data_IF_588938115359
#
_entry.id   IF_588938115359
#
_cell.length_a   1.000
_cell.length_b   1.000
_cell.length_c   1.000
_cell.angle_alpha   90.00
_cell.angle_beta   90.00
_cell.angle_gamma   90.00
#
_symmetry.space_group_name_H-M   'P 1'
#
loop_
_entity.id
_entity.type
_entity.pdbx_description
1 polymer ?
#
# COMPACT_ATOMS: atom_id res chain seq x y z
N UNK A 1 6.33 8.87 7.68
CA UNK A 1 5.83 8.58 6.41
C UNK A 1 5.06 7.35 6.21
N UNK A 2 3.92 7.15 7.46
CA UNK A 2 3.29 6.00 7.44
C UNK A 2 1.68 5.87 7.15
N UNK A 3 1.65 6.19 5.96
CA UNK A 3 -0.07 6.82 5.34
C UNK A 3 -0.95 5.64 4.91
N UNK A 4 -0.26 4.16 4.90
CA UNK A 4 -0.68 3.46 3.76
C UNK A 4 -0.83 1.87 4.35
N UNK A 5 -0.73 1.55 5.89
CA UNK A 5 -1.10 0.30 6.35
C UNK A 5 -2.03 0.65 7.35
N UNK A 6 -3.53 0.27 6.57
CA UNK A 6 -5.02 0.22 7.06
C UNK A 6 -5.15 -1.19 8.11
N UNK A 7 -5.07 -1.60 9.05
CA UNK A 7 -5.21 -2.96 9.71
C UNK A 7 -5.96 -4.00 9.17
N UNK A 8 -7.03 -3.17 8.16
CA UNK A 8 -8.45 -4.38 8.03
C UNK A 8 -7.81 -4.10 6.15
N UNK A 9 -7.42 -3.85 5.39
CA UNK A 9 -6.89 -3.88 4.05
C UNK A 9 -5.95 -5.08 4.08
N UNK A 10 -4.84 -4.68 5.41
CA UNK A 10 -3.70 -5.23 5.38
C UNK A 10 -4.09 -6.86 5.50
N UNK A 11 -5.22 -6.99 6.37
CA UNK A 11 -5.89 -8.58 7.03
C UNK A 11 -6.08 -9.15 6.07
N UNK A 12 -7.18 -8.57 5.23
CA UNK A 12 -7.99 -8.79 3.74
C UNK A 12 -7.30 -9.09 2.80
N UNK A 13 -5.83 -8.11 2.32
CA UNK A 13 -5.79 -8.03 1.20
C UNK A 13 -4.24 -7.54 1.36
N UNK A 14 -3.36 -8.56 2.15
CA UNK A 14 -2.01 -8.84 3.16
C UNK A 14 -0.84 -8.43 1.62
N UNK A 15 -0.99 -8.54 0.21
CA UNK A 15 -0.17 -8.69 -0.83
C UNK A 15 -0.84 -7.63 -1.60
N UNK A 16 -1.65 -6.31 -1.24
CA UNK A 16 -2.24 -5.58 -2.21
C UNK A 16 -1.12 -4.50 -1.19
N UNK A 17 -0.73 -4.09 -2.07
CA UNK A 17 0.28 -2.61 -1.69
C UNK A 17 -0.13 -1.40 -2.68
N UNK A 18 -0.91 -0.26 -2.12
CA UNK A 18 -1.54 0.46 -2.97
C UNK A 18 -0.93 1.23 -3.41
N UNK A 19 0.09 0.80 -4.92
CA UNK A 19 0.80 1.41 -5.14
C UNK A 19 0.07 0.60 -6.62
N UNK A 20 -0.35 1.65 -7.44
CA UNK A 20 -0.85 1.76 -9.30
C UNK A 20 -0.82 0.28 -9.87
N UNK A 21 -1.65 -0.66 -9.77
CA UNK A 21 -1.56 -1.56 -10.33
C UNK A 21 -1.68 -1.68 -11.96
N UNK A 22 -1.70 -0.42 -12.42
CA UNK A 22 -1.94 -0.33 -13.88
C UNK A 22 -0.81 -0.31 -14.45
N UNK A 23 -0.05 -1.56 -15.31
CA UNK A 23 0.95 -1.47 -16.00
C UNK A 23 1.51 -0.43 -16.74
N UNK A 24 0.86 0.31 -17.38
CA UNK A 24 0.85 1.56 -18.17
C UNK A 24 1.37 2.74 -16.91
N UNK A 25 1.00 2.59 -16.18
CA UNK A 25 1.67 3.57 -14.80
C UNK A 25 2.83 3.14 -14.70
N UNK A 26 3.23 1.89 -14.34
CA UNK A 26 4.55 1.84 -14.02
C UNK A 26 5.48 1.84 -14.88
N UNK A 27 5.21 1.26 -16.23
CA UNK A 27 5.89 1.36 -17.12
C UNK A 27 6.67 3.14 -17.17
N UNK A 28 5.19 4.04 -16.83
CA UNK A 28 5.76 5.56 -17.13
C UNK A 28 6.70 5.73 -16.49
N UNK A 29 6.31 5.99 -14.89
CA UNK A 29 6.74 5.63 -13.84
C UNK A 29 8.63 5.43 -13.65
N UNK A 30 8.58 3.83 -14.75
CA UNK A 30 10.08 3.59 -14.42
C UNK A 30 11.33 4.45 -15.54
N UNK A 31 10.29 4.79 -16.95
CA UNK A 31 10.83 5.42 -18.09
C UNK A 31 11.20 6.95 -17.58
N UNK A 32 10.34 7.32 -16.78
CA UNK A 32 10.21 9.47 -16.82
C UNK A 32 10.64 9.41 -15.24
N UNK A 33 10.98 8.60 -14.61
CA UNK A 33 11.13 8.83 -13.32
C UNK A 33 10.39 9.53 -12.33
N UNK A 34 8.90 9.42 -12.51
CA UNK A 34 8.10 10.49 -11.74
C UNK A 34 7.61 9.51 -10.76
N UNK A 35 7.79 8.32 -10.13
CA UNK A 35 7.46 7.36 -9.32
C UNK A 35 7.26 8.33 -7.82
N UNK A 36 8.30 9.22 -7.24
CA UNK A 36 8.32 10.44 -6.48
C UNK A 36 7.29 11.29 -6.40
N UNK A 37 6.98 11.81 -7.49
CA UNK A 37 5.88 13.05 -7.89
C UNK A 37 4.82 12.08 -7.78
N UNK A 38 4.49 10.95 -8.41
CA UNK A 38 3.21 9.97 -7.88
C UNK A 38 3.18 9.82 -6.23
N UNK A 39 4.17 8.98 -5.91
CA UNK A 39 3.88 8.91 -4.32
C UNK A 39 3.57 10.60 -3.53
N UNK A 40 4.14 11.47 -4.20
CA UNK A 40 3.97 13.12 -3.47
C UNK A 40 2.29 12.93 -3.81
N UNK A 41 1.52 13.06 -4.33
CA UNK A 41 1.01 13.37 -5.07
C UNK A 41 -0.80 12.18 -4.28
N UNK A 42 -0.13 11.54 -4.58
CA UNK A 42 -1.07 10.27 -3.52
C UNK A 42 -1.31 10.41 -2.14
N UNK A 43 0.21 10.07 -1.74
CA UNK A 43 0.14 10.16 -0.13
C UNK A 43 -0.01 11.61 0.57
N UNK A 44 0.23 12.59 -0.12
CA UNK A 44 0.33 13.27 0.70
C UNK A 44 -0.65 14.32 0.38
N UNK A 45 -1.22 15.16 -1.21
CA UNK A 45 -1.65 16.27 -1.73
C UNK A 45 -3.08 15.64 -1.63
N UNK A 46 -3.46 14.60 -2.37
CA UNK A 46 -4.96 13.48 -2.67
C UNK A 46 -5.43 13.34 -0.72
N UNK A 47 -4.57 13.14 -0.14
CA UNK A 47 -4.76 12.96 1.56
C UNK A 47 -5.20 14.38 2.03
N UNK A 48 -4.70 15.46 2.11
CA UNK A 48 -4.66 16.52 2.40
C UNK A 48 -6.10 17.20 2.16
N UNK A 49 -6.42 16.91 0.79
CA UNK A 49 -7.53 17.77 0.02
C UNK A 49 -8.88 16.56 0.05
N UNK A 50 -8.95 15.04 0.68
CA UNK A 50 -10.07 14.60 0.33
C UNK A 50 -10.21 14.69 2.12
N UNK A 51 -9.27 14.88 3.36
CA UNK A 51 -9.78 15.40 4.67
C UNK A 51 -10.13 16.70 4.71
N UNK A 52 -10.03 17.29 3.84
CA UNK A 52 -11.11 19.01 3.34
C UNK A 52 -12.61 18.65 3.38
N UNK A 53 -12.41 17.61 1.79
CA UNK A 53 -13.41 17.80 1.07
C UNK A 53 -15.07 16.36 1.37
N UNK A 54 -14.05 15.30 2.04
CA UNK A 54 -15.01 13.87 2.51
C UNK A 54 -15.74 13.23 1.26
N UNK A 55 -15.69 14.09 0.04
CA UNK A 55 -16.42 13.40 -1.24
C UNK A 55 -15.46 13.19 -1.91
N UNK A 56 -15.55 11.49 -2.73
CA UNK A 56 -15.24 11.65 -4.25
C UNK A 56 -14.86 12.66 -4.93
N UNK A 57 -13.60 12.50 -5.22
CA UNK A 57 -12.99 13.78 -6.32
C UNK A 57 -12.05 13.18 -7.29
N UNK A 58 -12.24 14.02 -8.60
CA UNK A 58 -11.24 13.20 -9.84
C UNK A 58 -10.00 13.82 -9.74
N UNK A 59 -9.37 13.27 -9.83
CA UNK A 59 -7.70 13.72 -9.80
C UNK A 59 -7.15 13.27 -11.27
N UNK A 60 -6.02 14.05 -11.91
CA UNK A 60 -5.11 14.15 -13.13
C UNK A 60 -4.02 13.44 -12.42
N UNK A 61 -3.56 12.20 -12.70
CA UNK A 61 -2.11 12.37 -11.82
C UNK A 61 -0.91 12.75 -12.98
N UNK A 62 0.22 12.80 -12.20
CA UNK A 62 1.51 13.11 -12.85
C UNK A 62 1.75 12.67 -14.04
N UNK A 63 1.25 11.55 -14.41
CA UNK A 63 1.04 10.33 -15.93
C UNK A 63 0.36 11.20 -16.76
N UNK A 64 -1.10 12.21 -16.33
CA UNK A 64 -1.87 12.70 -17.52
C UNK A 64 -3.46 11.64 -17.10
N UNK A 65 -3.27 10.73 -16.62
CA UNK A 65 -3.78 9.65 -16.15
C UNK A 65 -5.24 10.40 -14.96
N UNK A 66 -6.66 10.14 -15.76
CA UNK A 66 -7.51 10.78 -14.73
C UNK A 66 -8.00 9.58 -13.67
N UNK A 67 -8.36 9.62 -12.35
CA UNK A 67 -8.78 8.71 -11.23
C UNK A 67 -9.56 8.85 -10.22
N UNK A 68 -10.45 8.41 -10.03
CA UNK A 68 -11.60 8.88 -8.60
C UNK A 68 -10.94 8.82 -7.38
N UNK A 69 -10.61 9.20 -6.77
CA UNK A 69 -10.19 9.45 -5.57
C UNK A 69 -11.18 9.39 -4.13
N UNK A 70 -11.71 8.53 -3.33
CA UNK A 70 -12.60 8.11 -2.52
C UNK A 70 -11.16 8.66 -0.96
N UNK A 71 -12.12 9.43 -0.13
CA UNK A 71 -11.13 9.31 1.34
C UNK A 71 -12.63 9.00 2.23
N UNK A 72 -11.24 7.78 3.03
CA UNK A 72 -12.13 6.85 3.92
C UNK A 72 -11.71 7.59 5.63
N UNK A 73 -12.48 7.99 6.37
CA UNK A 73 -12.21 8.58 7.58
C UNK A 73 -13.00 7.74 8.30
N UNK A 74 -12.24 6.95 9.93
CA UNK A 74 -12.78 6.57 10.57
C UNK A 74 -12.60 7.41 11.84
N UNK A 75 -13.98 7.35 12.75
CA UNK A 75 -13.60 7.97 14.51
C UNK A 75 -12.23 7.89 14.81
N UNK A 76 -11.71 8.60 15.58
CA UNK A 76 -10.58 8.21 16.11
C UNK A 76 -9.11 7.19 15.04
N UNK A 77 -9.12 6.96 14.13
CA UNK A 77 -8.00 6.05 13.48
C UNK A 77 -7.96 7.34 12.49
N UNK A 78 -6.93 6.57 11.55
CA UNK A 78 -6.53 7.29 10.29
C UNK A 78 -7.08 7.33 9.04
N UNK A 79 -6.74 8.47 8.43
CA UNK A 79 -7.71 8.73 6.96
C UNK A 79 -6.69 7.62 6.09
N UNK A 80 -7.86 6.98 5.35
CA UNK A 80 -6.78 6.06 4.00
C UNK A 80 -7.39 6.32 2.98
N UNK A 81 -7.14 6.20 1.41
CA UNK A 81 -8.42 6.43 0.37
C UNK A 81 -8.24 5.32 -0.33
N UNK A 82 -8.67 5.01 -1.23
CA UNK A 82 -9.75 4.31 -2.65
C UNK A 82 -9.21 5.06 -3.68
N UNK A 83 -8.21 4.59 -4.40
CA UNK A 83 -8.03 4.99 -6.05
C UNK A 83 -9.24 3.95 -7.19
N UNK A 84 -9.76 4.82 -7.60
CA UNK A 84 -10.19 3.89 -8.98
C UNK A 84 -9.80 4.66 -10.03
N UNK A 85 -9.67 3.73 -11.12
CA UNK A 85 -9.00 4.06 -12.35
C UNK A 85 -7.83 3.19 -12.73
N UNK A 86 -7.15 3.56 -14.03
CA UNK A 86 -6.97 4.89 -14.42
C UNK A 86 -7.56 5.04 -15.70
N UNK A 87 -8.00 5.99 -16.18
CA UNK A 87 -8.99 6.39 -16.92
C UNK A 87 -8.40 7.83 -18.28
N UNK A 88 -8.62 7.75 -19.07
CA UNK A 88 -8.56 8.93 -20.13
C UNK A 88 -8.67 10.40 -19.45
N UNK A 89 -8.15 11.31 -19.21
CA UNK A 89 -8.31 12.27 -18.69
C UNK A 89 -9.47 13.31 -19.49
N UNK A 90 -10.48 13.56 -18.89
CA UNK A 90 -11.99 14.39 -19.82
C UNK A 90 -11.60 16.04 -19.63
N UNK A 91 -11.76 17.11 -20.50
CA UNK A 91 -12.12 18.05 -20.61
C UNK A 91 -13.20 19.17 -19.58
N UNK A 92 -14.07 18.24 -19.12
CA UNK A 92 -15.44 18.82 -18.78
C UNK A 92 -15.25 18.07 -17.36
N UNK A 93 -14.06 18.00 -16.58
CA UNK A 93 -13.88 17.98 -14.79
C UNK A 93 -14.45 18.70 -14.10
N UNK A 94 -15.08 18.69 -12.88
CA UNK A 94 -15.79 19.11 -11.71
C UNK A 94 -14.66 20.11 -11.32
N UNK A 95 -15.27 21.50 -11.06
CA UNK A 95 -14.41 22.76 -10.86
C UNK A 95 -13.12 22.22 -9.15
N UNK A 96 -13.78 21.31 -8.63
CA UNK A 96 -13.07 21.00 -7.72
C UNK A 96 -12.24 19.33 -8.04
N UNK A 97 -11.61 19.61 -8.83
CA UNK A 97 -10.82 18.38 -9.29
C UNK A 97 -9.40 18.64 -8.78
N UNK A 98 -8.78 17.90 -8.50
CA UNK A 98 -7.00 18.09 -8.34
C UNK A 98 -6.32 17.31 -10.12
N UNK A 99 -5.37 18.57 -10.65
CA UNK A 99 -4.82 18.56 -11.52
C UNK A 99 -3.07 18.37 -10.70
N UNK A 100 -2.28 17.53 -11.63
CA UNK A 100 -1.00 17.45 -11.29
C UNK A 100 0.05 17.35 -12.59
N UNK A 101 -0.72 16.93 -13.81
CA UNK A 101 -0.19 16.96 -14.71
C UNK A 101 0.87 18.59 -15.32
N UNK A 102 2.03 17.79 -15.69
CA UNK A 102 2.77 19.53 -15.55
C UNK A 102 2.33 20.31 -17.16
N UNK A 103 1.74 20.96 -17.28
CA UNK A 103 1.40 21.72 -18.36
C UNK A 103 2.50 21.56 -19.81
N UNK A 104 4.03 21.38 -19.73
CA UNK A 104 4.63 20.86 -20.64
C UNK A 104 5.08 19.60 -20.84
N UNK A 105 4.89 18.87 -20.17
CA UNK A 105 4.84 17.49 -20.63
C UNK A 105 4.36 17.07 -22.11
N UNK A 106 5.24 16.22 -22.57
CA UNK A 106 4.31 15.63 -24.06
C UNK A 106 3.72 14.70 -23.32
N UNK A 107 2.68 14.17 -24.05
CA UNK A 107 1.61 13.49 -23.55
C UNK A 107 2.11 11.99 -24.10
N UNK A 108 2.46 10.80 -23.25
CA UNK A 108 2.51 9.63 -23.70
C UNK A 108 1.14 8.76 -23.56
N UNK A 109 1.01 8.17 -24.56
CA UNK A 109 -0.18 7.74 -24.75
C UNK A 109 -0.24 6.13 -23.63
N UNK A 110 -1.13 6.20 -22.44
CA UNK A 110 -1.06 4.95 -21.71
C UNK A 110 -2.18 4.48 -22.23
N UNK A 111 -2.12 2.88 -22.14
CA UNK A 111 -3.21 2.39 -22.07
C UNK A 111 -4.49 3.02 -21.05
N UNK A 112 -5.24 3.56 -21.38
CA UNK A 112 -6.31 3.72 -20.37
C UNK A 112 -8.00 3.57 -20.91
N UNK A 113 -9.01 3.06 -19.97
CA UNK A 113 -10.20 3.09 -20.44
C UNK A 113 -10.35 4.96 -20.66
N UNK A 114 -11.60 4.89 -21.47
CA UNK A 114 -12.31 6.13 -21.86
C UNK A 114 -13.63 5.79 -21.33
N UNK A 115 -14.18 6.51 -20.30
CA UNK A 115 -15.69 6.54 -19.26
C UNK A 115 -16.31 6.93 -20.41
N UNK A 116 -17.50 6.43 -20.91
CA UNK A 116 -18.71 7.27 -21.65
C UNK A 116 -19.22 8.39 -19.88
N UNK A 117 -20.15 9.23 -20.30
CA UNK A 117 -21.39 10.33 -19.61
C UNK A 117 -21.47 9.74 -18.65
N UNK A 118 -22.28 8.41 -18.69
CA UNK A 118 -23.22 7.99 -17.79
C UNK A 118 -22.08 7.15 -16.66
N UNK A 119 -21.41 6.85 -16.87
CA UNK A 119 -19.85 5.96 -16.54
C UNK A 119 -19.02 7.00 -15.25
N UNK A 120 -18.50 8.40 -16.05
CA UNK A 120 -18.28 9.36 -15.35
C UNK A 120 -19.41 10.34 -14.48
N UNK A 121 -20.70 10.24 -14.50
CA UNK A 121 -21.65 10.62 -13.51
C UNK A 121 -21.97 9.64 -12.15
N UNK A 122 -22.13 8.52 -12.90
CA UNK A 122 -22.29 7.60 -11.74
C UNK A 122 -21.06 6.64 -10.80
N UNK A 123 -20.00 6.94 -11.27
CA UNK A 123 -18.63 6.37 -10.79
C UNK A 123 -18.79 6.95 -9.23
N UNK A 124 -18.57 8.55 -8.96
CA UNK A 124 -18.53 8.84 -7.27
C UNK A 124 -19.45 8.89 -7.02
N UNK A 125 -21.00 8.27 -7.48
CA UNK A 125 -22.11 7.93 -6.46
C UNK A 125 -21.89 6.37 -6.33
N UNK A 126 -21.80 5.63 -6.88
CA UNK A 126 -21.25 4.48 -7.07
C UNK A 126 -20.12 4.15 -5.31
N UNK A 127 -18.92 5.13 -6.04
CA UNK A 127 -18.38 4.74 -5.33
C UNK A 127 -18.42 5.35 -3.43
N UNK A 128 -19.33 6.68 -3.36
CA UNK A 128 -19.92 6.77 -2.24
C UNK A 128 -19.97 5.36 -1.58
N UNK A 129 -21.26 5.50 -1.87
CA UNK A 129 -21.99 3.74 -1.37
C UNK A 129 -21.16 2.91 -1.15
N UNK A 130 -20.45 2.65 -2.10
CA UNK A 130 -19.22 1.30 -1.33
C UNK A 130 -18.64 1.90 -0.68
N UNK A 131 -17.61 3.03 -0.25
CA UNK A 131 -17.04 3.36 1.07
C UNK A 131 -17.89 3.69 2.62
N UNK A 132 -19.46 3.90 2.16
CA UNK A 132 -20.22 3.95 3.12
C UNK A 132 -20.41 2.36 3.89
N UNK A 133 -20.90 1.73 2.93
CA UNK A 133 -20.90 0.14 3.05
C UNK A 133 -19.67 -0.28 3.70
N UNK A 134 -18.29 0.01 3.34
CA UNK A 134 -17.63 -0.72 4.15
C UNK A 134 -17.05 0.02 5.60
N UNK A 135 -17.47 1.17 5.49
CA UNK A 135 -16.93 2.00 6.50
C UNK A 135 -18.28 1.01 7.79
N UNK A 136 -19.29 1.07 7.32
CA UNK A 136 -20.28 0.06 8.19
C UNK A 136 -20.07 -1.27 8.30
N UNK A 137 -19.39 -2.15 7.34
CA UNK A 137 -19.50 -3.44 8.03
C UNK A 137 -17.35 -3.16 8.72
N UNK A 138 -17.01 -2.61 8.68
CA UNK A 138 -15.51 -2.45 9.36
C UNK A 138 -16.12 -1.78 10.88
N UNK A 139 -17.10 -1.07 11.33
CA UNK A 139 -17.48 -0.79 12.55
C UNK A 139 -18.30 -1.49 13.02
N UNK A 140 -18.98 -2.44 12.16
CA UNK A 140 -19.89 -3.49 12.91
C UNK A 140 -19.16 -4.51 13.25
N UNK A 141 -17.42 -4.77 12.24
CA UNK A 141 -17.29 -6.24 13.01
C UNK A 141 -16.23 -5.81 13.76
N UNK A 142 -15.41 -4.52 14.41
CA UNK A 142 -15.41 -4.09 15.23
C UNK A 142 -15.84 -3.73 16.39
N UNK A 143 -17.12 -3.53 16.86
CA UNK A 143 -18.30 -3.54 17.46
C UNK A 143 -18.18 -5.26 18.16
N UNK A 144 -18.79 -6.06 17.35
CA UNK A 144 -18.75 -7.31 17.58
C UNK A 144 -17.33 -7.95 18.30
N UNK A 145 -16.27 -7.46 17.51
CA UNK A 145 -14.34 -7.84 18.69
C UNK A 145 -14.26 -7.02 19.92
N UNK A 146 -14.83 -6.26 19.97
CA UNK A 146 -14.55 -5.35 21.61
C UNK A 146 -15.15 -6.06 22.64
N UNK A 147 -15.22 -7.30 22.45
CA UNK A 147 -16.09 -8.37 23.27
C UNK A 147 -15.04 -9.37 23.57
N UNK A 148 -14.03 -9.48 22.73
CA UNK A 148 -12.93 -10.04 23.30
C UNK A 148 -11.69 -9.88 23.24
N UNK A 149 -10.50 -9.49 23.98
CA UNK A 149 -9.26 -9.28 23.27
C UNK A 149 -8.85 -10.36 22.07
N UNK A 150 -8.13 -9.50 21.25
CA UNK A 150 -7.54 -10.31 19.92
C UNK A 150 -6.77 -11.68 21.14
N UNK A 151 -6.50 -12.29 20.52
CA UNK A 151 -5.74 -13.52 20.73
C UNK A 151 -4.64 -13.03 20.28
N UNK A 152 -3.25 -13.44 21.53
CA UNK A 152 -1.53 -12.36 21.65
C UNK A 152 -1.46 -13.05 20.39
N UNK A 153 -1.57 -14.35 19.74
CA UNK A 153 -0.53 -14.91 18.27
C UNK A 153 -1.38 -13.67 17.37
N UNK A 154 -2.52 -14.01 17.23
CA UNK A 154 -3.27 -12.92 15.99
C UNK A 154 -2.65 -11.49 16.04
N UNK A 155 -3.02 -10.88 17.60
CA UNK A 155 -2.25 -9.79 17.93
C UNK A 155 -0.66 -9.25 17.21
N UNK A 156 0.28 -10.53 17.66
CA UNK A 156 1.45 -10.22 17.37
C UNK A 156 1.36 -10.15 15.39
N UNK A 157 1.24 -10.78 15.00
CA UNK A 157 0.91 -11.41 13.79
C UNK A 157 0.33 -10.13 13.08
N UNK A 158 -0.92 -9.64 13.39
CA UNK A 158 -1.10 -7.88 12.97
C UNK A 158 -0.06 -7.09 13.20
N UNK A 159 0.44 -6.80 14.53
CA UNK A 159 1.63 -5.64 14.77
C UNK A 159 2.65 -5.91 13.45
N UNK A 160 2.91 -7.30 13.18
CA UNK A 160 3.85 -7.49 12.37
C UNK A 160 4.01 -6.88 11.00
N UNK A 161 2.02 -7.64 10.37
CA UNK A 161 2.07 -6.98 9.48
C UNK A 161 1.09 -5.44 9.08
N UNK A 162 1.03 -4.80 9.91
CA UNK A 162 1.04 -3.29 9.51
C UNK A 162 1.95 -2.52 9.87
N UNK A 163 3.05 -2.92 10.59
CA UNK A 163 4.49 -1.93 10.91
C UNK A 163 6.04 -2.21 10.67
N UNK A 164 5.57 -3.46 9.76
CA UNK A 164 7.01 -4.83 9.34
C UNK A 164 8.07 -3.15 8.17
N UNK A 165 7.31 -2.27 7.89
CA UNK A 165 7.81 -0.89 7.17
C UNK A 165 8.81 0.00 8.02
N UNK A 166 8.30 -0.02 8.98
CA UNK A 166 8.66 0.77 10.29
C UNK A 166 10.23 0.25 11.00
N UNK A 167 10.59 1.08 12.00
CA UNK A 167 11.78 0.38 12.98
C UNK A 167 10.98 0.22 14.26
N UNK A 168 10.51 -1.20 14.58
CA UNK A 168 9.68 -1.36 15.46
C UNK A 168 10.19 -2.33 16.20
N UNK A 169 10.36 -2.08 17.75
CA UNK A 169 11.13 -3.38 18.62
C UNK A 169 10.30 -4.04 19.10
N UNK A 170 11.10 -4.97 19.60
CA UNK A 170 10.03 -6.12 20.90
C UNK A 170 9.54 -5.16 21.84
N UNK A 171 10.45 -4.20 22.64
CA UNK A 171 9.57 -3.46 23.75
C UNK A 171 8.75 -2.97 23.27
N UNK A 172 8.42 -2.20 22.14
CA UNK A 172 6.91 -0.99 21.81
C UNK A 172 5.78 -2.72 21.29
N UNK A 173 6.18 -3.84 20.90
CA UNK A 173 5.47 -4.80 20.94
C UNK A 173 4.90 -5.48 22.53
N UNK A 174 6.07 -5.50 23.45
CA UNK A 174 5.63 -6.18 25.07
C UNK A 174 4.96 -4.66 25.44
N UNK A 175 5.30 -3.31 25.27
CA UNK A 175 4.42 -2.44 25.77
C UNK A 175 2.99 -2.53 25.17
N UNK A 176 2.15 -2.82 24.30
CA UNK A 176 1.48 -3.19 23.62
C UNK A 176 0.62 -4.33 24.18
N UNK A 177 1.27 -5.28 23.78
CA UNK A 177 0.56 -6.41 24.92
C UNK A 177 0.96 -6.60 26.33
N UNK A 178 0.95 -5.50 27.10
CA UNK A 178 1.13 -5.35 28.92
C UNK A 178 2.11 -6.30 29.08
N UNK A 179 3.22 -6.90 28.44
CA UNK A 179 3.69 -7.81 28.74
C UNK A 179 5.28 -6.96 28.87
N UNK A 180 6.29 -8.31 29.96
CA UNK A 180 7.80 -7.50 29.34
C UNK A 180 8.49 -8.40 28.26
N UNK A 181 9.24 -7.95 27.75
CA UNK A 181 10.26 -7.75 26.86
C UNK A 181 10.39 -9.76 27.00
N UNK A 182 10.84 -10.24 28.21
CA UNK A 182 10.98 -11.15 28.22
C UNK A 182 10.41 -12.25 27.94
N UNK A 183 9.02 -11.92 28.55
CA UNK A 183 7.28 -12.79 28.61
C UNK A 183 7.08 -12.92 27.12
N UNK A 184 7.23 -11.87 26.29
CA UNK A 184 6.95 -11.30 25.01
C UNK A 184 7.76 -12.58 24.19
N UNK A 185 8.94 -12.20 24.44
CA UNK A 185 9.99 -13.41 23.57
C UNK A 185 9.65 -14.83 23.58
N UNK A 186 9.76 -14.97 24.73
CA UNK A 186 9.10 -16.43 25.17
C UNK A 186 8.10 -16.93 24.37
N UNK A 187 6.81 -16.12 24.92
CA UNK A 187 5.78 -16.55 23.90
C UNK A 187 5.72 -16.55 22.16
N UNK A 188 7.00 -15.39 22.04
CA UNK A 188 6.52 -15.52 20.78
C UNK A 188 7.43 -16.75 20.02
N UNK A 189 8.85 -17.50 20.65
CA UNK A 189 9.26 -18.83 20.45
C UNK A 189 7.71 -19.59 20.55
N UNK A 190 7.16 -20.12 21.44
CA UNK A 190 6.50 -20.96 21.68
C UNK A 190 5.35 -20.78 20.41
N UNK A 191 4.85 -19.51 19.95
CA UNK A 191 3.79 -19.58 19.10
C UNK A 191 4.27 -19.43 17.49
N UNK A 192 5.43 -19.26 17.60
CA UNK A 192 5.46 -19.28 16.31
C UNK A 192 6.81 -19.86 15.64
N UNK A 193 7.87 -20.86 16.62
CA UNK A 193 9.30 -20.97 16.60
C UNK A 193 10.34 -20.41 16.52
N UNK A 194 9.90 -18.48 16.15
CA UNK A 194 11.00 -18.10 15.60
C UNK A 194 11.21 -16.89 16.78
N UNK A 195 11.99 -15.99 16.37
CA UNK A 195 12.61 -15.02 17.05
C UNK A 195 10.96 -13.41 16.65
N UNK A 196 11.06 -12.56 17.06
CA UNK A 196 10.43 -11.34 16.71
C UNK A 196 11.20 -10.38 15.33
N UNK A 197 12.45 -10.65 15.27
CA UNK A 197 13.01 -10.42 14.30
C UNK A 197 13.26 -11.44 12.97
N UNK A 198 13.11 -12.34 13.13
CA UNK A 198 13.02 -13.41 12.01
C UNK A 198 11.55 -13.13 11.35
N UNK A 199 10.28 -13.24 12.49
CA UNK A 199 9.49 -12.90 11.55
C UNK A 199 9.21 -11.66 10.91
N UNK A 200 9.61 -10.79 11.52
CA UNK A 200 9.71 -9.22 11.11
C UNK A 200 10.45 -9.12 9.61
N UNK A 201 11.71 -10.06 10.19
CA UNK A 201 12.49 -10.13 8.40
C UNK A 201 11.77 -11.24 7.31
N UNK A 202 10.80 -11.83 7.83
CA UNK A 202 10.34 -12.92 6.77
C UNK A 202 8.85 -12.05 6.08
N UNK A 203 8.04 -11.28 7.10
CA UNK A 203 7.35 -10.34 6.45
C UNK A 203 7.92 -9.55 5.24
N UNK A 204 8.85 -9.10 5.54
CA UNK A 204 9.92 -7.83 4.59
C UNK A 204 10.34 -8.65 3.88
N UNK A 205 10.50 -9.41 3.64
CA UNK A 205 11.72 -10.33 2.41
C UNK A 205 9.98 -10.99 1.90
N UNK A 206 9.22 -11.10 2.16
CA UNK A 206 7.78 -11.54 1.63
C UNK A 206 7.37 -10.21 0.74
N UNK A 207 7.40 -8.97 1.42
CA UNK A 207 6.95 -7.81 0.49
C UNK A 207 7.93 -7.61 -0.32
N UNK A 208 9.45 -7.79 -0.14
CA UNK A 208 10.31 -7.74 -1.26
C UNK A 208 10.10 -8.81 -2.53
N UNK A 209 9.55 -9.54 -2.06
CA UNK A 209 9.83 -10.91 -3.33
C UNK A 209 8.64 -10.35 -4.13
N UNK A 210 7.26 -10.04 -3.52
CA UNK A 210 6.22 -9.28 -4.32
C UNK A 210 6.36 -8.29 -5.03
N UNK A 211 7.53 -7.10 -5.07
CA UNK A 211 7.89 -6.06 -5.65
C UNK A 211 8.50 -6.63 -6.63
N UNK A 212 9.17 -7.68 -6.47
CA UNK A 212 10.55 -8.20 -7.27
C UNK A 212 9.62 -8.84 -8.88
N UNK A 213 8.46 -9.56 -8.26
CA UNK A 213 7.91 -10.36 -9.28
C UNK A 213 6.79 -9.15 -9.93
N UNK A 214 6.00 -8.10 -9.25
CA UNK A 214 5.14 -7.47 -10.11
C UNK A 214 5.50 -6.76 -10.77
N UNK A 215 7.15 -6.39 -11.18
CA UNK A 215 7.48 -5.26 -12.09
C UNK A 215 7.67 -4.03 -11.06
N UNK A 216 6.79 -3.48 -9.90
CA UNK A 216 6.43 -2.08 -9.96
C UNK A 216 8.16 -1.48 -9.47
N UNK A 217 9.05 -2.01 -9.36
CA UNK A 217 10.06 -1.10 -8.77
C UNK A 217 11.50 -2.07 -9.33
N UNK A 218 12.23 -1.19 -10.11
CA UNK A 218 13.08 -2.36 -10.90
C UNK A 218 14.64 -1.44 -10.03
N UNK A 219 14.29 -0.57 -9.16
CA UNK A 219 15.95 -0.45 -8.00
C UNK A 219 15.66 -0.92 -7.05
N UNK A 220 16.24 -2.02 -6.61
CA UNK A 220 16.85 -2.92 -5.62
C UNK A 220 16.85 -1.52 -4.30
N UNK A 221 17.25 -0.85 -4.35
CA UNK A 221 17.78 0.28 -3.16
C UNK A 221 16.53 0.71 -2.81
N UNK A 222 15.29 1.05 -3.48
CA UNK A 222 13.66 1.25 -3.75
C UNK A 222 13.22 0.29 -3.14
N UNK A 223 13.42 -1.19 -3.53
CA UNK A 223 12.98 -2.22 -2.71
C UNK A 223 12.88 -2.78 -1.85
N UNK A 224 14.27 -2.11 -1.23
CA UNK A 224 14.98 -2.54 0.75
C UNK A 224 14.32 -1.70 1.42
N UNK A 225 14.09 -0.15 0.96
CA UNK A 225 13.76 1.10 1.70
C UNK A 225 11.96 0.79 1.95
N UNK A 226 11.19 0.41 0.85
CA UNK A 226 9.94 0.34 0.75
C UNK A 226 9.47 -1.13 1.74
N UNK A 227 10.43 -2.07 1.49
CA UNK A 227 9.86 -3.27 2.24
C UNK A 227 10.84 -3.31 4.08
N UNK A 228 11.17 -1.71 3.95
CA UNK A 228 11.27 -1.85 5.89
C UNK A 228 12.33 -1.78 5.90
N UNK A 229 13.69 -2.21 5.11
CA UNK A 229 15.01 -2.73 5.29
C UNK A 229 15.64 -1.06 5.26
N UNK A 230 16.69 -0.99 6.70
CA UNK A 230 17.41 0.52 6.76
C UNK A 230 18.49 0.40 5.91
N UNK A 231 19.16 -0.77 5.39
CA UNK A 231 20.33 -0.63 4.50
C UNK A 231 20.33 -1.90 3.30
N UNK A 232 20.84 -0.96 1.72
CA UNK A 232 20.41 -2.29 1.62
C UNK A 232 21.49 -3.34 1.50
N UNK A 233 22.87 -3.07 1.96
CA UNK A 233 23.50 -4.58 1.83
C UNK A 233 23.02 -5.34 3.71
N UNK A 234 22.21 -5.04 3.88
CA UNK A 234 21.32 -6.13 5.18
C UNK A 234 20.31 -6.56 4.31
N UNK A 235 19.84 -5.80 3.59
CA UNK A 235 18.50 -6.43 2.48
C UNK A 235 19.05 -7.71 1.48
N UNK A 236 20.46 -7.01 0.81
CA UNK A 236 20.59 -8.15 -0.07
C UNK A 236 21.47 -9.93 0.45
N UNK A 237 21.82 -9.42 2.19
CA UNK A 237 21.88 -10.64 3.23
C UNK A 237 20.54 -11.64 3.44
N UNK A 238 20.08 -10.81 4.21
CA UNK A 238 18.24 -11.44 4.58
C UNK A 238 17.98 -11.82 3.36
N UNK A 239 17.96 -11.24 1.87
CA UNK A 239 16.76 -11.75 0.97
C UNK A 239 17.41 -12.85 0.69
N UNK A 240 18.94 -13.09 0.27
CA UNK A 240 19.73 -14.28 -0.05
C UNK A 240 19.42 -15.59 1.06
N UNK A 241 19.50 -15.16 2.34
CA UNK A 241 19.57 -16.13 3.46
C UNK A 241 18.28 -16.96 3.36
N UNK A 242 16.74 -15.95 3.02
CA UNK A 242 15.61 -16.27 3.05
C UNK A 242 15.30 -16.89 1.51
N UNK A 243 15.82 -16.58 0.45
CA UNK A 243 15.49 -17.19 -0.87
C UNK A 243 16.61 -18.04 -1.30
N UNK A 244 17.41 -18.20 -0.92
CA UNK A 244 18.77 -18.80 -1.20
C UNK A 244 19.21 -18.42 -2.82
N UNK A 245 19.31 -17.31 -3.48
CA UNK A 245 18.88 -15.85 -4.54
C UNK A 245 19.51 -14.80 -4.44
N UNK A 246 20.09 -14.10 -4.70
CA UNK A 246 20.01 -12.51 -5.24
C UNK A 246 18.87 -11.60 -5.53
N UNK A 247 18.53 -10.47 -4.86
CA UNK A 247 17.04 -10.06 -5.11
C UNK A 247 17.30 -10.00 -7.04
N UNK A 248 18.28 -9.45 -7.80
CA UNK A 248 18.66 -9.45 -9.14
C UNK A 248 18.17 -11.15 -10.07
N UNK A 249 18.89 -12.21 -9.19
CA UNK A 249 18.26 -13.76 -9.73
C UNK A 249 17.20 -13.75 -9.47
N UNK A 250 16.21 -13.36 -8.35
CA UNK A 250 15.34 -13.70 -8.23
C UNK A 250 14.15 -13.12 -9.24
N UNK A 251 14.82 -11.61 -9.57
CA UNK A 251 13.73 -10.74 -10.37
C UNK A 251 14.34 -11.89 -11.86
N UNK A 252 14.81 -12.09 -12.44
CA UNK A 252 15.35 -13.24 -14.16
C UNK A 252 14.72 -14.03 -13.65
N UNK A 253 14.28 -15.18 -12.68
CA UNK A 253 14.03 -16.02 -12.78
C UNK A 253 12.47 -15.94 -13.25
N UNK A 254 11.85 -15.04 -12.24
CA UNK A 254 10.73 -14.30 -12.41
C UNK A 254 9.97 -13.87 -13.86
N UNK A 255 11.06 -13.20 -14.51
CA UNK A 255 10.52 -12.37 -15.62
C UNK A 255 10.52 -13.85 -17.01
N UNK A 256 11.39 -15.19 -16.62
CA UNK A 256 11.07 -16.37 -17.43
C UNK A 256 10.01 -16.94 -17.42
N UNK A 257 9.26 -16.63 -16.30
CA UNK A 257 8.10 -17.63 -15.93
C UNK A 257 6.38 -16.97 -16.70
N UNK A 258 6.81 -15.27 -16.76
CA UNK A 258 5.63 -14.78 -17.21
C UNK A 258 5.45 -14.71 -19.08
N UNK A 259 6.72 -15.36 -20.06
CA UNK A 259 6.75 -15.86 -21.32
C UNK A 259 6.40 -16.68 -21.75
N UNK A 260 5.87 -17.67 -20.86
CA UNK A 260 5.21 -19.02 -21.37
C UNK A 260 3.99 -19.09 -21.03
#
# INVERSE_FOLDING_TARGET
MDAFHNDFFAKFFPDIDTLHLNEGCNMYNRVMGYEKKCMKCDAYDCMKFGESNHEPFWKICPAGLMELVCTIAFPGRKTFQIFIGTFKPRNDLPEHHLNFWPRNNKQVELPAKELTDVEFAELPVLARLLTEKLVQCIEKENSEKKQLPPDPETFITNYIDINFRSDVSLAELAEKLGWSASHTTVRIRQFFGKTFLDLLTERRIKNAKWLLQSHYCTNNATIAAVSGFQTSSNFYKCFRKYTGMTPNEFRRKNAKKNKT
#
